data_IF_796044772625
#
_entry.id   IF_796044772625
#
_cell.length_a   1.000
_cell.length_b   1.000
_cell.length_c   1.000
_cell.angle_alpha   90.00
_cell.angle_beta   90.00
_cell.angle_gamma   90.00
#
_symmetry.space_group_name_H-M   'P 1'
#
loop_
_entity.id
_entity.type
_entity.pdbx_description
1 polymer ?
#
# COMPACT_ATOMS: atom_id res chain seq x y z
N UNK A 1 13.86 -9.19 0.43
CA UNK A 1 13.25 -9.41 -0.80
C UNK A 1 12.85 -8.00 -1.91
N UNK A 2 13.06 -8.05 -2.95
CA UNK A 2 12.47 -6.96 -4.13
C UNK A 2 11.03 -6.89 -3.81
N UNK A 3 10.48 -6.19 -3.98
CA UNK A 3 8.69 -6.08 -4.06
C UNK A 3 8.30 -4.88 -5.01
N UNK A 4 7.49 -5.51 -5.97
CA UNK A 4 6.74 -4.16 -6.70
C UNK A 4 5.08 -4.61 -6.95
N UNK A 5 4.16 -3.82 -6.75
CA UNK A 5 2.70 -3.98 -6.82
C UNK A 5 2.74 -4.49 -5.94
N UNK A 6 1.24 -4.74 -6.24
CA UNK A 6 0.11 -5.71 -4.73
C UNK A 6 0.46 -7.24 -4.94
N UNK A 7 1.22 -7.61 -6.29
CA UNK A 7 1.77 -8.96 -5.72
C UNK A 7 2.95 -9.20 -5.10
N UNK A 8 3.65 -8.52 -5.24
CA UNK A 8 5.38 -8.01 -4.00
C UNK A 8 4.82 -8.39 -2.76
N UNK A 9 3.96 -7.31 -2.44
CA UNK A 9 3.54 -7.39 -1.08
C UNK A 9 2.45 -8.15 -0.55
N UNK A 10 1.48 -9.08 -1.54
CA UNK A 10 1.10 -10.20 -0.94
C UNK A 10 2.27 -11.57 -0.86
N UNK A 11 3.27 -11.77 -1.50
CA UNK A 11 4.22 -12.51 -1.07
C UNK A 11 4.82 -11.77 0.05
N UNK A 12 5.33 -10.64 0.03
CA UNK A 12 5.61 -10.61 1.61
C UNK A 12 4.81 -10.90 2.70
N UNK A 13 3.44 -10.58 2.63
CA UNK A 13 2.75 -11.35 3.76
C UNK A 13 3.08 -12.07 3.94
N UNK A 14 2.93 -13.33 3.01
CA UNK A 14 2.57 -15.01 2.75
C UNK A 14 4.41 -15.37 3.60
N UNK A 15 5.31 -14.66 3.53
CA UNK A 15 6.39 -14.94 3.82
C UNK A 15 6.28 -14.55 5.56
N UNK A 16 5.40 -13.91 5.60
CA UNK A 16 5.60 -12.92 7.29
C UNK A 16 4.84 -14.01 7.99
N UNK A 17 4.03 -14.79 7.33
CA UNK A 17 2.67 -15.80 8.03
C UNK A 17 3.56 -16.95 8.24
N UNK A 18 4.52 -17.55 7.64
CA UNK A 18 5.44 -18.62 7.74
C UNK A 18 7.12 -18.46 8.37
N UNK A 19 7.84 -17.44 8.33
CA UNK A 19 8.87 -16.43 8.69
C UNK A 19 8.88 -16.39 10.03
N UNK A 20 10.51 -16.42 10.70
CA UNK A 20 10.39 -15.72 12.36
C UNK A 20 9.77 -13.69 11.83
N UNK A 21 9.35 -13.43 12.72
CA UNK A 21 9.15 -11.62 12.98
C UNK A 21 10.38 -10.70 12.30
N UNK A 22 11.85 -11.42 12.60
CA UNK A 22 12.37 -10.86 12.58
C UNK A 22 13.40 -11.12 10.91
N UNK A 23 13.24 -11.83 9.99
CA UNK A 23 13.74 -12.28 9.35
C UNK A 23 13.06 -11.65 8.18
N UNK A 24 12.46 -10.75 7.85
CA UNK A 24 11.59 -10.13 6.62
C UNK A 24 12.26 -9.06 6.40
N UNK A 25 12.86 -8.53 5.67
CA UNK A 25 13.01 -7.04 4.74
C UNK A 25 12.79 -7.10 3.72
N UNK A 26 11.57 -6.33 3.29
CA UNK A 26 11.57 -6.36 1.93
C UNK A 26 12.10 -4.49 1.59
N UNK A 27 12.71 -4.56 0.59
CA UNK A 27 13.11 -3.35 -0.22
C UNK A 27 11.83 -2.99 -1.28
N UNK A 28 10.78 -1.91 -1.58
CA UNK A 28 9.87 -1.91 -2.41
C UNK A 28 10.53 -1.00 -2.95
N UNK A 29 9.96 -0.94 -4.32
CA UNK A 29 10.15 -0.21 -5.70
C UNK A 29 9.61 1.15 -5.27
N UNK A 30 9.98 2.25 -5.69
CA UNK A 30 9.78 3.89 -5.61
C UNK A 30 9.65 4.47 -6.79
N UNK A 31 9.34 3.74 -8.26
CA UNK A 31 9.28 4.35 -9.43
C UNK A 31 8.10 5.15 -10.02
N UNK A 32 6.75 4.51 -9.00
CA UNK A 32 5.92 5.29 -9.11
C UNK A 32 5.30 5.68 -7.53
N UNK A 33 5.94 6.32 -7.06
CA UNK A 33 5.86 7.44 -6.31
C UNK A 33 5.75 8.42 -6.89
N UNK A 34 4.57 9.53 -6.38
CA UNK A 34 4.18 10.55 -7.23
C UNK A 34 3.70 11.73 -5.72
N UNK A 35 4.10 13.04 -6.58
CA UNK A 35 2.89 14.37 -5.66
C UNK A 35 1.58 14.66 -5.99
N UNK A 36 1.18 13.93 -5.06
CA UNK A 36 -0.33 14.72 -5.18
C UNK A 36 -1.03 15.28 -4.20
N UNK A 37 -1.21 16.72 -4.55
CA UNK A 37 -1.61 17.54 -3.94
C UNK A 37 -0.37 17.81 -2.35
N UNK A 38 0.42 18.14 -3.19
CA UNK A 38 1.85 18.08 -1.94
C UNK A 38 1.83 17.27 -0.71
N UNK A 39 1.17 15.88 -1.13
CA UNK A 39 1.22 14.71 -0.68
C UNK A 39 2.22 14.63 -1.04
N UNK A 40 3.41 13.20 -0.78
CA UNK A 40 4.13 12.41 -1.17
C UNK A 40 3.30 10.53 -1.31
N UNK A 41 2.84 10.35 -2.66
CA UNK A 41 1.93 9.04 -2.07
C UNK A 41 3.11 7.50 -2.81
N UNK A 42 3.40 6.55 -1.81
CA UNK A 42 4.43 5.85 -2.01
C UNK A 42 3.16 3.94 -2.14
N UNK A 43 2.76 4.46 -3.81
CA UNK A 43 1.90 3.12 -3.81
C UNK A 43 2.28 1.63 -2.97
N UNK A 44 3.73 1.38 -3.59
CA UNK A 44 4.10 0.09 -3.74
C UNK A 44 4.63 -0.17 -2.19
N UNK A 45 5.15 1.01 -1.44
CA UNK A 45 5.81 1.14 0.03
C UNK A 45 3.97 0.58 0.69
N UNK A 46 3.55 1.72 0.46
CA UNK A 46 1.92 1.63 0.91
C UNK A 46 1.49 0.36 1.42
N UNK A 47 1.17 -0.73 -0.11
CA UNK A 47 0.83 -1.76 -0.32
C UNK A 47 1.31 -3.04 0.82
N UNK A 48 2.69 -3.02 0.92
CA UNK A 48 3.55 -3.82 1.56
C UNK A 48 3.26 -3.68 2.98
N UNK A 49 3.14 -2.05 3.23
CA UNK A 49 2.90 -2.03 5.27
C UNK A 49 1.08 -2.04 5.55
N UNK A 50 0.31 -2.01 4.27
CA UNK A 50 -1.28 -2.11 4.59
C UNK A 50 -1.54 -3.56 4.96
N UNK A 51 -0.66 -4.91 3.78
CA UNK A 51 -0.65 -6.04 3.88
C UNK A 51 0.21 -6.75 5.34
N UNK A 52 1.22 -6.24 5.89
CA UNK A 52 1.46 -6.89 7.03
C UNK A 52 0.73 -5.81 7.96
N UNK A 53 0.52 -4.86 8.58
CA UNK A 53 -0.40 -4.48 9.31
C UNK A 53 -1.79 -4.91 9.41
N UNK A 54 -2.23 -5.55 8.15
CA UNK A 54 -3.72 -6.61 7.90
C UNK A 54 -4.56 -5.22 7.86
N UNK A 55 -4.67 -4.26 7.58
CA UNK A 55 -5.55 -3.12 7.23
C UNK A 55 -5.84 -3.06 5.59
N UNK A 56 -5.13 -3.96 4.66
CA UNK A 56 -5.07 -3.61 3.20
C UNK A 56 -6.69 -4.10 2.59
N UNK A 57 -7.19 -3.42 1.53
CA UNK A 57 -8.25 -3.45 0.92
C UNK A 57 -8.19 -4.55 -0.02
N UNK A 58 -8.33 -5.37 0.33
CA UNK A 58 -8.32 -6.70 -0.62
C UNK A 58 -9.52 -6.77 -1.45
N UNK A 59 -10.45 -6.02 -1.19
CA UNK A 59 -11.86 -5.53 -2.57
C UNK A 59 -11.30 -4.36 -3.02
N UNK A 60 -11.44 -3.87 -2.99
CA UNK A 60 -10.55 -2.82 -3.66
C UNK A 60 -9.40 -2.92 -4.81
N UNK A 61 -8.39 -3.79 -4.10
CA UNK A 61 -6.89 -3.97 -4.35
C UNK A 61 -5.88 -3.24 -4.31
N UNK A 62 -6.45 -1.85 -3.73
CA UNK A 62 -5.23 -0.84 -3.19
C UNK A 62 -5.82 -0.87 -2.03
N UNK A 63 -4.96 0.36 -1.09
CA UNK A 63 -5.60 1.10 -0.19
C UNK A 63 -6.21 0.64 1.46
N UNK A 64 -6.51 0.91 2.21
CA UNK A 64 -6.56 0.96 3.33
C UNK A 64 -7.76 0.34 3.51
N UNK A 65 -8.40 -0.94 4.23
CA UNK A 65 -9.85 -1.37 4.39
C UNK A 65 -10.88 -0.72 4.95
N UNK A 66 -11.62 -0.27 4.67
CA UNK A 66 -12.68 0.44 4.96
C UNK A 66 -12.57 1.92 4.40
N UNK A 67 -12.10 2.07 3.82
CA UNK A 67 -11.53 4.03 3.47
C UNK A 67 -12.78 4.77 2.66
N UNK A 68 -13.31 5.71 3.49
CA UNK A 68 -14.45 6.15 2.81
C UNK A 68 -13.98 7.10 1.71
N UNK A 69 -12.96 7.28 1.38
CA UNK A 69 -12.65 8.34 0.23
C UNK A 69 -13.41 9.80 -0.18
N UNK A 70 -13.75 10.07 1.34
CA UNK A 70 -14.70 11.01 1.72
C UNK A 70 -13.53 12.79 1.35
N UNK A 71 -12.34 12.51 1.52
CA UNK A 71 -11.29 13.74 1.19
C UNK A 71 -11.58 13.22 -0.28
N UNK A 72 -11.43 12.66 -0.83
CA UNK A 72 -11.25 12.29 -2.78
C UNK A 72 -12.64 13.17 -3.61
N UNK A 73 -13.75 12.90 -2.68
CA UNK A 73 -14.93 13.00 -2.85
C UNK A 73 -15.09 14.58 -2.97
N UNK A 74 -14.58 14.80 -1.99
CA UNK A 74 -15.13 16.82 -1.78
C UNK A 74 -13.59 17.56 -2.70
N UNK A 75 -12.69 16.64 -3.25
CA UNK A 75 -12.27 17.26 -3.77
C UNK A 75 -12.50 17.16 -4.90
N UNK A 76 -12.97 16.37 -5.69
CA UNK A 76 -13.55 16.08 -7.02
C UNK A 76 -14.93 17.27 -7.20
N UNK A 77 -15.75 17.19 -6.00
CA UNK A 77 -16.40 18.31 -6.07
C UNK A 77 -16.08 19.66 -6.06
N UNK A 78 -14.70 19.77 -5.39
CA UNK A 78 -14.03 21.29 -6.12
C UNK A 78 -13.16 21.32 -7.48
N UNK A 79 -13.40 20.45 -7.83
CA UNK A 79 -12.72 20.39 -9.82
C UNK A 79 -11.38 20.07 -9.10
N UNK A 80 -10.91 19.63 -8.52
CA UNK A 80 -9.71 19.02 -8.45
C UNK A 80 -9.62 17.14 -8.58
#
# INVERSE_FOLDING_TARGET
>A
MLAGGTGGAALAAGIRAVAPRDELTVIANTADDDEFWGLLVCPDVDAVIYRLAGVFNDKAGYGIKDDTFRVLERLAEAGE
#
